data_IF_707353996296
#
_entry.id   IF_707353996296
#
_cell.length_a   1.000
_cell.length_b   1.000
_cell.length_c   1.000
_cell.angle_alpha   90.00
_cell.angle_beta   90.00
_cell.angle_gamma   90.00
#
_symmetry.space_group_name_H-M   'P 1'
#
loop_
_entity.id
_entity.type
_entity.pdbx_description
1 polymer ?
#
# COMPACT_ATOMS: atom_id res chain seq x y z
N UNK A 1 -5.08 -21.98 -1.82
CA UNK A 1 -5.36 -20.96 -2.72
C UNK A 1 -6.79 -20.57 -3.02
N UNK A 2 -7.71 -19.98 -2.59
CA UNK A 2 -9.29 -19.93 -3.36
C UNK A 2 -9.05 -19.45 -4.78
N UNK A 3 -10.18 -20.05 -5.33
CA UNK A 3 -10.22 -20.13 -7.10
C UNK A 3 -10.48 -18.06 -7.23
N UNK A 4 -10.87 -17.44 -6.84
CA UNK A 4 -11.04 -16.19 -7.05
C UNK A 4 -9.16 -15.49 -6.73
N UNK A 5 -8.89 -15.83 -5.86
CA UNK A 5 -7.46 -15.65 -5.68
C UNK A 5 -6.08 -16.02 -6.04
N UNK A 6 -6.62 -17.34 -6.88
CA UNK A 6 -6.13 -18.15 -7.96
C UNK A 6 -5.81 -17.26 -8.97
N UNK A 7 -7.08 -16.92 -9.79
CA UNK A 7 -7.36 -16.43 -10.48
C UNK A 7 -7.08 -14.81 -10.93
N UNK A 8 -6.92 -14.00 -9.48
CA UNK A 8 -6.76 -12.89 -9.49
C UNK A 8 -5.03 -13.01 -9.59
N UNK A 9 -4.04 -13.88 -9.34
CA UNK A 9 -2.87 -14.16 -9.31
C UNK A 9 -2.33 -14.31 -10.14
N UNK A 10 -2.93 -15.11 -11.03
CA UNK A 10 -2.86 -15.23 -12.67
C UNK A 10 -3.29 -14.26 -13.65
N UNK A 11 -4.09 -13.47 -13.44
CA UNK A 11 -4.10 -11.89 -14.14
C UNK A 11 -3.11 -11.02 -13.76
N UNK A 12 -2.55 -11.13 -12.76
CA UNK A 12 -1.52 -10.28 -11.87
C UNK A 12 -0.33 -10.69 -12.57
N UNK A 13 0.28 -11.91 -12.72
CA UNK A 13 1.11 -12.21 -13.44
C UNK A 13 1.18 -12.38 -14.91
N UNK A 14 0.16 -12.64 -15.56
CA UNK A 14 0.38 -12.29 -16.95
C UNK A 14 0.58 -10.56 -17.46
N UNK A 15 0.12 -9.83 -17.04
CA UNK A 15 0.92 -8.31 -16.93
C UNK A 15 1.85 -8.12 -16.57
N UNK A 16 2.22 -8.40 -15.65
CA UNK A 16 3.62 -7.99 -14.93
C UNK A 16 4.77 -8.74 -15.24
N UNK A 17 4.83 -10.23 -15.65
CA UNK A 17 5.66 -10.94 -15.24
C UNK A 17 5.65 -11.54 -16.71
N UNK A 18 4.82 -11.44 -17.66
CA UNK A 18 4.48 -11.98 -19.10
C UNK A 18 3.57 -13.65 -19.23
N UNK A 19 3.56 -14.26 -18.22
CA UNK A 19 2.68 -15.51 -17.99
C UNK A 19 1.94 -15.27 -18.93
N UNK A 20 1.53 -16.80 -19.12
CA UNK A 20 0.20 -17.16 -19.98
C UNK A 20 -0.82 -17.17 -19.28
N UNK A 21 -2.35 -16.42 -19.69
CA UNK A 21 -3.68 -16.16 -19.00
C UNK A 21 -3.97 -17.88 -18.96
N UNK A 22 -4.34 -18.32 -17.64
CA UNK A 22 -5.40 -19.51 -17.72
C UNK A 22 -6.72 -19.05 -18.43
N UNK A 23 -6.92 -19.00 -19.60
CA UNK A 23 -8.34 -18.34 -20.02
C UNK A 23 -9.43 -19.24 -19.67
N UNK A 24 -9.19 -20.74 -19.87
CA UNK A 24 -10.40 -21.45 -19.60
C UNK A 24 -10.57 -21.05 -18.52
N UNK A 25 -9.85 -21.15 -17.03
CA UNK A 25 -10.13 -21.43 -16.03
C UNK A 25 -10.89 -19.98 -15.32
N UNK A 26 -10.30 -19.20 -16.33
CA UNK A 26 -10.94 -17.83 -16.25
C UNK A 26 -12.65 -17.25 -16.81
N UNK A 27 -12.58 -18.16 -17.69
CA UNK A 27 -14.19 -17.76 -18.66
C UNK A 27 -14.89 -18.43 -17.99
N UNK A 28 -14.65 -19.68 -17.28
CA UNK A 28 -15.18 -20.65 -16.31
C UNK A 28 -15.89 -20.04 -15.45
N UNK A 29 -15.50 -18.50 -14.74
CA UNK A 29 -15.86 -17.87 -13.52
C UNK A 29 -17.21 -17.95 -13.55
N UNK A 30 -18.23 -18.28 -12.74
CA UNK A 30 -20.16 -17.43 -12.50
C UNK A 30 -19.82 -16.05 -12.28
N UNK A 31 -20.64 -15.67 -13.00
CA UNK A 31 -21.14 -13.93 -12.45
C UNK A 31 -20.68 -13.63 -11.25
N UNK A 32 -21.09 -14.50 -9.26
CA UNK A 32 -20.98 -14.10 -8.60
C UNK A 32 -19.26 -14.33 -8.34
N UNK A 33 -18.53 -15.05 -8.80
CA UNK A 33 -17.09 -15.32 -8.95
C UNK A 33 -16.38 -14.23 -9.48
N UNK A 34 -16.73 -13.76 -10.80
CA UNK A 34 -16.52 -12.29 -10.78
C UNK A 34 -16.43 -10.82 -10.56
N UNK A 35 -18.04 -10.65 -9.98
CA UNK A 35 -17.83 -9.84 -8.94
C UNK A 35 -17.21 -10.11 -7.61
N UNK A 36 -16.83 -11.19 -7.35
CA UNK A 36 -15.81 -11.55 -6.63
C UNK A 36 -15.04 -11.37 -6.38
N UNK A 37 -13.97 -11.57 -7.51
CA UNK A 37 -12.92 -11.10 -8.54
C UNK A 37 -12.43 -9.47 -8.34
N UNK A 38 -13.92 -9.20 -9.00
CA UNK A 38 -13.55 -7.26 -9.06
C UNK A 38 -13.79 -7.13 -7.69
N UNK A 39 -14.20 -7.20 -6.59
CA UNK A 39 -14.62 -6.83 -5.13
C UNK A 39 -13.12 -6.90 -4.60
N UNK A 40 -12.67 -8.35 -4.20
CA UNK A 40 -11.21 -8.47 -4.46
C UNK A 40 -10.62 -7.60 -5.03
N UNK A 41 -9.84 -7.56 -5.88
CA UNK A 41 -9.02 -6.87 -6.91
C UNK A 41 -8.63 -5.39 -6.19
N UNK A 42 -10.52 -4.67 -6.53
CA UNK A 42 -10.68 -3.20 -5.74
C UNK A 42 -10.62 -3.06 -4.33
N UNK A 43 -10.26 -4.18 -3.16
CA UNK A 43 -10.10 -3.70 -2.02
C UNK A 43 -8.56 -3.79 -1.58
N UNK A 44 -7.76 -4.42 -2.85
CA UNK A 44 -6.48 -4.31 -2.79
C UNK A 44 -5.78 -3.12 -3.71
N UNK A 45 -6.50 -2.18 -4.48
CA UNK A 45 -6.11 -1.29 -4.80
C UNK A 45 -5.81 -1.98 -6.35
N UNK A 46 -5.74 -3.28 -6.80
CA UNK A 46 -4.99 -3.70 -7.68
C UNK A 46 -6.42 -3.80 -9.25
N UNK A 47 -7.43 -3.21 -9.20
CA UNK A 47 -8.90 -3.38 -10.42
C UNK A 47 -8.47 -3.34 -11.41
N UNK A 48 -7.77 -2.31 -11.42
CA UNK A 48 -7.31 -1.57 -13.28
C UNK A 48 -6.25 -2.66 -13.76
N UNK A 49 -5.58 -3.41 -12.42
CA UNK A 49 -4.28 -4.27 -13.35
C UNK A 49 -4.96 -5.58 -13.58
N UNK A 50 -6.16 -5.95 -12.89
CA UNK A 50 -7.09 -7.01 -13.17
C UNK A 50 -7.72 -6.90 -14.19
N UNK A 51 -8.17 -6.03 -14.17
CA UNK A 51 -9.38 -5.12 -15.65
C UNK A 51 -8.46 -5.56 -16.93
N UNK A 52 -7.48 -4.81 -16.33
CA UNK A 52 -6.21 -4.94 -17.99
C UNK A 52 -6.10 -6.08 -18.15
N UNK A 53 -5.69 -7.08 -17.63
CA UNK A 53 -5.48 -8.19 -17.98
C UNK A 53 -6.67 -9.23 -18.76
N UNK A 54 -7.74 -8.87 -18.06
CA UNK A 54 -9.25 -9.52 -18.43
C UNK A 54 -9.43 -8.78 -19.95
N UNK A 55 -9.47 -7.71 -19.51
CA UNK A 55 -9.97 -6.86 -21.21
C UNK A 55 -8.81 -7.06 -22.27
N UNK A 56 -7.67 -6.94 -22.13
CA UNK A 56 -6.79 -7.38 -22.81
C UNK A 56 -6.76 -8.62 -24.26
N UNK A 57 -7.40 -9.48 -22.86
CA UNK A 57 -7.35 -11.29 -23.30
C UNK A 57 -8.69 -11.61 -23.85
N UNK A 58 -9.76 -10.74 -23.94
CA UNK A 58 -11.13 -10.63 -24.23
C UNK A 58 -11.83 -11.82 -23.32
N UNK A 59 -11.60 -11.81 -22.00
CA UNK A 59 -11.68 -13.09 -20.79
C UNK A 59 -13.16 -12.77 -20.64
N UNK A 60 -13.85 -11.53 -21.09
CA UNK A 60 -14.90 -10.60 -20.35
C UNK A 60 -16.07 -10.55 -21.25
N UNK A 61 -15.54 -11.02 -22.84
CA UNK A 61 -16.45 -11.46 -24.03
C UNK A 61 -16.98 -12.48 -23.80
N UNK A 62 -18.67 -12.40 -24.62
CA UNK A 62 -19.14 -13.85 -25.25
C UNK A 62 -18.79 -13.97 -25.99
N UNK A 63 -18.58 -15.60 -25.88
CA UNK A 63 -18.13 -16.57 -27.45
C UNK A 63 -19.41 -16.50 -28.31
N UNK A 64 -19.38 -15.65 -28.89
CA UNK A 64 -20.35 -15.47 -30.21
C UNK A 64 -20.70 -17.40 -30.47
N UNK A 65 -21.49 -18.08 -30.26
CA UNK A 65 -21.40 -19.85 -30.91
C UNK A 65 -21.91 -19.72 -32.46
N UNK A 66 -22.17 -18.74 -32.91
CA UNK A 66 -22.52 -18.33 -34.30
C UNK A 66 -22.20 -17.40 -35.13
N UNK A 67 -20.42 -18.15 -34.85
CA UNK A 67 -19.32 -17.31 -36.64
C UNK A 67 -19.67 -17.90 -38.00
N UNK A 68 -21.17 -17.96 -38.45
CA UNK A 68 -21.66 -18.09 -40.02
C UNK A 68 -22.27 -16.76 -40.21
N UNK A 69 -21.53 -16.06 -41.29
CA UNK A 69 -21.86 -15.40 -41.85
C UNK A 69 -23.36 -15.49 -42.69
N UNK A 70 -24.76 -14.68 -43.12
CA UNK A 70 -25.56 -14.49 -43.80
C UNK A 70 -26.53 -15.88 -43.65
N UNK A 71 -27.70 -15.57 -42.52
CA UNK A 71 -28.70 -15.91 -43.72
C UNK A 71 -30.16 -14.91 -43.16
N UNK A 72 -31.20 -13.73 -44.11
CA UNK A 72 -31.68 -13.28 -43.73
C UNK A 72 -32.94 -13.98 -43.14
N UNK A 73 -33.72 -14.28 -42.46
CA UNK A 73 -34.78 -14.59 -42.31
C UNK A 73 -35.72 -15.30 -40.54
N UNK A 74 -36.46 -13.75 -40.85
CA UNK A 74 -37.66 -14.33 -39.51
C UNK A 74 -37.75 -14.24 -38.26
N UNK A 75 -37.86 -13.14 -37.69
CA UNK A 75 -38.54 -12.56 -36.43
C UNK A 75 -39.35 -13.82 -35.62
N UNK A 76 -38.93 -14.79 -34.80
CA UNK A 76 -39.50 -15.18 -33.51
C UNK A 76 -39.18 -15.05 -32.60
N UNK A 77 -40.33 -14.14 -31.51
CA UNK A 77 -39.78 -13.96 -30.09
C UNK A 77 -39.57 -15.32 -29.41
N UNK A 78 -38.35 -15.03 -28.50
CA UNK A 78 -37.80 -16.19 -28.09
C UNK A 78 -37.57 -15.11 -27.06
N UNK A 79 -37.95 -14.66 -25.65
CA UNK A 79 -37.57 -13.96 -24.31
C UNK A 79 -37.06 -14.76 -23.28
N UNK A 80 -36.13 -15.10 -24.21
CA UNK A 80 -34.48 -15.33 -22.38
C UNK A 80 -33.80 -14.20 -22.62
N UNK A 81 -34.14 -13.41 -21.93
CA UNK A 81 -32.92 -12.18 -21.66
C UNK A 81 -31.60 -12.93 -21.22
N UNK A 82 -30.70 -12.81 -22.06
CA UNK A 82 -29.63 -13.37 -21.42
C UNK A 82 -28.55 -12.36 -20.39
N UNK A 83 -29.01 -13.15 -18.82
CA UNK A 83 -29.11 -12.03 -17.51
C UNK A 83 -27.52 -12.70 -17.37
N UNK A 84 -26.73 -13.28 -17.67
CA UNK A 84 -25.10 -13.53 -17.32
C UNK A 84 -24.44 -12.84 -18.68
N UNK A 85 -24.67 -12.28 -20.13
CA UNK A 85 -24.02 -11.30 -20.31
C UNK A 85 -24.66 -10.05 -20.06
N UNK A 86 -25.34 -10.04 -19.78
CA UNK A 86 -25.90 -8.28 -19.31
C UNK A 86 -24.60 -8.21 -17.62
N UNK A 87 -24.43 -9.17 -16.97
CA UNK A 87 -23.61 -9.16 -15.45
C UNK A 87 -22.19 -8.96 -16.10
N UNK A 88 -21.58 -9.74 -17.09
CA UNK A 88 -20.36 -9.58 -17.55
C UNK A 88 -20.34 -8.21 -18.03
N UNK A 89 -20.88 -7.46 -19.03
CA UNK A 89 -20.85 -6.12 -19.49
C UNK A 89 -20.70 -5.19 -18.16
N UNK A 90 -21.51 -5.50 -17.23
CA UNK A 90 -21.70 -4.59 -16.51
C UNK A 90 -20.33 -4.70 -15.42
N UNK A 91 -19.56 -6.04 -15.30
CA UNK A 91 -18.67 -5.82 -14.86
C UNK A 91 -17.25 -5.55 -15.46
N UNK A 92 -17.18 -6.10 -17.33
CA UNK A 92 -16.33 -5.00 -17.93
C UNK A 92 -16.17 -3.92 -17.69
N UNK A 93 -17.29 -2.83 -17.67
CA UNK A 93 -17.63 -1.34 -17.17
C UNK A 93 -16.99 -0.98 -16.13
N UNK A 94 -17.21 -1.83 -15.16
CA UNK A 94 -16.49 -1.70 -13.75
C UNK A 94 -15.24 -1.58 -14.02
N UNK A 95 -14.40 -2.75 -14.78
CA UNK A 95 -13.01 -2.41 -14.75
C UNK A 95 -12.52 -1.72 -15.84
N UNK A 96 -13.65 -1.36 -16.84
CA UNK A 96 -12.82 -0.17 -17.99
C UNK A 96 -12.94 1.34 -17.19
N UNK A 97 -13.57 1.54 -15.86
CA UNK A 97 -13.92 2.64 -14.86
C UNK A 97 -12.59 2.80 -14.47
N UNK A 98 -11.93 1.27 -13.49
CA UNK A 98 -10.96 1.70 -12.89
C UNK A 98 -9.91 2.04 -13.73
N UNK A 99 -9.43 1.51 -14.96
CA UNK A 99 -8.38 1.28 -15.52
C UNK A 99 -8.61 3.06 -16.16
N UNK A 100 -9.41 3.87 -16.31
CA UNK A 100 -9.59 5.07 -16.66
C UNK A 100 -9.40 5.82 -15.63
N UNK A 101 -9.79 5.53 -14.37
CA UNK A 101 -9.41 6.34 -13.36
C UNK A 101 -8.18 6.32 -12.80
N UNK A 102 -7.22 5.00 -12.96
CA UNK A 102 -5.76 4.46 -12.86
C UNK A 102 -4.79 5.92 -13.77
N UNK A 103 -5.15 5.27 -14.96
CA UNK A 103 -4.80 6.45 -16.35
C UNK A 103 -4.64 7.83 -15.61
N UNK A 104 -5.60 8.14 -15.22
CA UNK A 104 -5.91 9.43 -14.84
C UNK A 104 -5.40 10.12 -13.45
N UNK A 105 -5.11 9.23 -12.66
CA UNK A 105 -4.59 9.21 -11.37
C UNK A 105 -2.69 9.49 -11.55
N UNK A 106 -2.58 8.57 -12.79
CA UNK A 106 -0.99 8.45 -12.81
C UNK A 106 -0.87 10.18 -13.36
N UNK A 107 -1.39 10.32 -14.32
CA UNK A 107 -1.30 11.62 -14.91
C UNK A 107 -1.06 12.89 -13.77
N UNK A 108 -2.42 12.97 -13.42
CA UNK A 108 -1.88 13.62 -11.99
C UNK A 108 -1.02 13.79 -11.01
N UNK A 109 -0.83 12.56 -10.82
CA UNK A 109 0.52 12.44 -10.03
C UNK A 109 1.70 12.69 -10.73
N UNK A 110 1.47 12.46 -11.86
CA UNK A 110 3.13 12.58 -12.33
C UNK A 110 3.31 14.05 -12.86
N UNK A 111 2.51 14.42 -13.13
CA UNK A 111 2.42 15.84 -13.85
C UNK A 111 2.81 16.90 -12.29
N UNK A 112 2.50 16.69 -11.03
CA UNK A 112 2.37 17.38 -9.74
C UNK A 112 4.05 17.22 -9.66
N UNK A 113 4.31 15.94 -9.67
CA UNK A 113 5.69 15.07 -9.46
C UNK A 113 6.99 16.31 -9.76
N UNK A 114 6.78 16.63 -11.32
CA UNK A 114 7.77 17.17 -11.75
C UNK A 114 7.58 18.46 -11.66
N UNK A 115 6.24 19.23 -11.43
CA UNK A 115 6.01 20.64 -10.62
C UNK A 115 6.78 20.50 -9.62
N UNK A 116 7.05 20.15 -8.85
CA UNK A 116 7.69 20.03 -7.08
C UNK A 116 8.84 19.68 -7.66
N UNK A 117 9.16 18.42 -8.35
CA UNK A 117 11.08 18.54 -8.94
C UNK A 117 11.21 19.55 -9.28
N UNK A 118 10.48 20.61 -10.15
CA UNK A 118 11.53 21.93 -10.50
C UNK A 118 11.45 22.87 -9.31
N UNK A 119 10.34 23.07 -8.49
CA UNK A 119 10.58 24.07 -7.32
C UNK A 119 11.30 23.75 -6.43
N UNK A 120 11.89 22.90 -6.39
CA UNK A 120 12.97 21.84 -5.66
C UNK A 120 14.71 22.25 -6.09
N UNK A 121 14.21 22.18 -7.14
CA UNK A 121 15.27 22.45 -8.24
C UNK A 121 15.59 23.96 -8.09
N UNK A 122 14.61 24.71 -8.33
CA UNK A 122 15.00 26.11 -7.96
C UNK A 122 15.27 26.82 -6.74
N UNK A 123 15.19 26.26 -5.98
CA UNK A 123 15.64 26.38 -4.77
C UNK A 123 16.44 25.76 -4.38
N UNK A 124 17.29 25.01 -5.15
CA UNK A 124 18.11 24.42 -4.69
C UNK A 124 18.59 23.25 -3.26
N UNK A 125 17.03 22.60 -3.26
CA UNK A 125 16.54 21.48 -1.96
C UNK A 125 16.87 20.22 -2.71
N UNK A 126 18.30 19.78 -2.22
CA UNK A 126 18.14 18.21 -1.98
C UNK A 126 17.06 17.17 -2.13
N UNK A 127 16.95 16.59 -2.69
CA UNK A 127 15.66 15.60 -2.56
C UNK A 127 15.65 14.11 -3.33
N UNK A 128 15.21 13.06 -2.92
CA UNK A 128 14.64 12.01 -3.82
C UNK A 128 13.39 11.56 -3.44
N UNK A 129 12.94 11.35 -4.91
CA UNK A 129 11.62 10.23 -4.61
C UNK A 129 11.90 9.05 -4.13
N UNK A 130 10.44 8.68 -3.81
CA UNK A 130 10.32 7.74 -2.62
C UNK A 130 9.56 6.67 -3.33
N UNK A 131 8.98 5.30 -3.30
CA UNK A 131 7.92 4.51 -3.01
C UNK A 131 7.43 4.39 -4.56
N UNK A 132 6.20 4.83 -4.67
CA UNK A 132 5.48 5.03 -5.85
C UNK A 132 6.15 5.54 -7.11
N UNK A 133 6.61 6.48 -6.37
CA UNK A 133 7.52 7.90 -7.77
C UNK A 133 8.50 7.29 -8.25
N UNK A 134 9.31 6.38 -7.65
CA UNK A 134 10.27 5.33 -8.53
C UNK A 134 10.08 3.69 -9.03
N UNK A 135 9.21 3.27 -8.45
CA UNK A 135 9.19 1.99 -8.57
C UNK A 135 8.04 1.91 -9.61
N UNK A 136 7.01 2.80 -10.07
CA UNK A 136 6.27 2.73 -11.23
C UNK A 136 6.84 2.71 -13.14
N UNK A 137 8.26 2.96 -12.62
CA UNK A 137 8.87 3.21 -14.26
C UNK A 137 9.55 2.12 -15.07
N UNK A 138 8.90 0.77 -13.45
CA UNK A 138 9.40 -0.20 -13.91
C UNK A 138 8.62 -1.37 -14.42
N UNK A 139 7.26 -1.29 -13.93
CA UNK A 139 6.24 -1.60 -14.53
C UNK A 139 6.07 -1.65 -16.34
N UNK A 140 5.33 -2.67 -16.79
CA UNK A 140 4.86 -2.33 -18.54
C UNK A 140 4.44 -0.76 -18.83
N UNK A 141 3.68 -0.68 -17.86
CA UNK A 141 2.81 0.75 -17.87
C UNK A 141 2.86 1.03 -17.05
N UNK A 142 3.61 2.63 -16.68
CA UNK A 142 3.14 3.32 -15.18
C UNK A 142 2.52 3.31 -14.70
N UNK A 143 1.25 3.44 -14.95
CA UNK A 143 -0.19 3.80 -14.83
C UNK A 143 -0.93 2.26 -14.17
N UNK A 144 0.09 1.15 -14.50
CA UNK A 144 -0.48 0.09 -14.01
C UNK A 144 -0.02 0.12 -11.91
N UNK A 145 0.74 0.75 -11.46
CA UNK A 145 1.39 1.05 -10.42
C UNK A 145 0.63 2.17 -10.17
N UNK A 146 -0.58 2.51 -9.70
CA UNK A 146 -1.52 3.59 -8.98
C UNK A 146 -0.35 3.62 -7.58
N UNK A 147 -0.21 5.22 -7.28
CA UNK A 147 -0.58 5.47 -5.48
C UNK A 147 -1.53 6.90 -5.40
N UNK A 148 -1.49 7.13 -4.27
CA UNK A 148 -2.87 8.22 -3.83
C UNK A 148 -1.92 9.24 -3.46
N UNK A 149 -0.31 9.24 -3.33
CA UNK A 149 0.49 10.19 -2.65
C UNK A 149 1.40 10.55 -3.58
N UNK A 150 2.52 11.32 -3.05
CA UNK A 150 4.02 11.19 -3.44
C UNK A 150 4.64 11.53 -2.18
N UNK A 151 5.49 10.48 -2.37
CA UNK A 151 6.54 10.62 -1.25
C UNK A 151 7.56 11.05 -1.71
N UNK A 152 8.41 12.04 -0.94
CA UNK A 152 9.76 13.14 -1.42
C UNK A 152 10.45 12.88 -0.09
N UNK A 153 11.84 12.51 0.06
CA UNK A 153 12.54 12.74 0.76
C UNK A 153 13.65 14.10 0.94
N UNK A 154 13.59 15.19 1.60
CA UNK A 154 14.58 16.24 1.96
C UNK A 154 15.67 16.04 3.13
N UNK A 155 16.25 16.74 3.32
CA UNK A 155 17.71 16.61 4.74
C UNK A 155 16.25 17.24 5.47
N UNK A 156 16.36 16.40 6.87
CA UNK A 156 15.89 17.51 7.69
C UNK A 156 16.44 19.32 7.85
N UNK A 157 17.80 19.15 7.97
CA UNK A 157 17.76 20.81 7.72
C UNK A 157 16.59 21.42 7.08
N UNK A 158 16.50 20.83 5.93
CA UNK A 158 15.65 21.40 4.60
C UNK A 158 14.27 21.34 4.52
N UNK A 159 13.65 20.47 5.63
CA UNK A 159 12.33 20.73 5.72
C UNK A 159 11.47 21.60 5.66
N UNK A 160 11.77 22.55 6.44
CA UNK A 160 11.20 23.65 6.50
C UNK A 160 11.58 24.68 5.44
N UNK A 161 12.44 24.82 4.42
CA UNK A 161 12.56 25.69 3.80
C UNK A 161 11.59 25.05 2.67
N UNK A 162 12.12 23.71 2.24
CA UNK A 162 10.53 22.66 1.47
C UNK A 162 9.51 22.80 1.59
N UNK A 163 8.74 22.76 2.45
CA UNK A 163 7.49 22.69 3.22
C UNK A 163 7.17 24.47 3.11
N UNK A 164 7.99 25.85 2.88
CA UNK A 164 7.68 27.01 2.62
C UNK A 164 7.56 27.17 1.24
N UNK A 165 8.93 26.89 0.39
CA UNK A 165 8.55 26.85 -0.74
C UNK A 165 7.56 26.28 -1.40
N UNK A 166 7.13 25.45 -1.10
CA UNK A 166 5.81 24.32 -1.55
C UNK A 166 4.71 25.24 -1.52
N UNK A 167 4.70 25.58 -0.25
CA UNK A 167 3.51 26.51 0.49
C UNK A 167 3.44 28.02 -0.21
N UNK A 168 4.29 28.80 -0.36
CA UNK A 168 4.44 30.19 -0.72
C UNK A 168 4.23 30.51 -2.43
N UNK A 169 5.52 29.56 -3.29
CA UNK A 169 5.45 29.24 -4.73
C UNK A 169 4.30 28.56 -5.47
N UNK A 170 3.82 26.97 -4.88
CA UNK A 170 2.95 26.43 -5.28
C UNK A 170 1.89 26.31 -4.66
N UNK A 171 1.27 27.37 -3.74
CA UNK A 171 0.13 27.63 -2.84
C UNK A 171 -0.48 26.04 -2.47
N UNK A 172 0.67 25.06 -2.35
CA UNK A 172 0.43 23.81 -1.02
C UNK A 172 -0.29 24.17 -0.01
N UNK A 173 -0.96 23.27 0.80
CA UNK A 173 -1.93 23.48 1.97
C UNK A 173 -1.30 22.54 3.08
N UNK A 174 -0.46 23.38 3.82
CA UNK A 174 0.43 22.36 4.79
C UNK A 174 -0.90 21.88 5.77
N UNK A 175 -0.92 20.49 6.08
CA UNK A 175 -2.06 19.23 7.05
C UNK A 175 -1.81 19.31 8.42
N UNK A 176 -0.52 18.87 8.66
CA UNK A 176 0.29 18.40 9.64
C UNK A 176 1.97 18.01 9.94
N UNK A 177 2.77 18.80 10.93
CA UNK A 177 4.01 18.40 11.18
C UNK A 177 4.41 17.00 11.55
N UNK A 178 4.55 16.23 11.16
CA UNK A 178 4.67 14.85 11.90
C UNK A 178 5.95 14.33 12.44
N UNK A 179 6.51 13.65 13.07
CA UNK A 179 8.01 13.34 13.55
C UNK A 179 8.98 12.80 12.32
N UNK A 180 8.49 12.31 11.31
CA UNK A 180 8.91 12.07 9.84
C UNK A 180 8.95 13.08 8.87
N UNK A 181 7.52 13.48 8.69
CA UNK A 181 7.21 14.20 7.56
C UNK A 181 6.36 15.23 7.83
N UNK A 182 6.19 16.22 6.91
CA UNK A 182 5.55 16.82 6.68
C UNK A 182 4.45 16.66 6.09
N UNK A 183 3.16 16.73 6.21
CA UNK A 183 1.96 16.11 5.04
C UNK A 183 1.75 17.27 4.77
N UNK A 184 1.23 17.72 3.48
CA UNK A 184 0.19 18.97 2.46
C UNK A 184 -0.27 18.26 1.31
N UNK A 185 -0.91 19.06 0.97
CA UNK A 185 -1.94 19.09 -0.40
C UNK A 185 -2.00 20.09 -1.33
N UNK A 186 -1.48 19.86 -2.56
CA UNK A 186 -1.63 20.57 -3.63
C UNK A 186 -3.06 21.22 -4.07
N UNK A 187 -2.85 22.25 -5.22
CA UNK A 187 -4.23 22.72 -5.34
C UNK A 187 -5.09 21.68 -5.91
N UNK A 188 -4.60 20.51 -6.66
CA UNK A 188 -5.10 19.66 -6.94
C UNK A 188 -5.91 18.85 -6.36
N UNK A 189 -5.60 18.71 -4.84
CA UNK A 189 -5.82 17.76 -3.84
C UNK A 189 -5.15 16.09 -3.83
N UNK A 190 -3.91 16.84 -4.43
CA UNK A 190 -2.94 15.45 -4.24
C UNK A 190 -2.04 15.75 -3.02
N UNK A 191 -1.97 14.54 -2.24
CA UNK A 191 -1.29 14.38 -1.31
C UNK A 191 0.24 14.52 -1.65
N UNK A 192 0.79 15.06 -0.64
CA UNK A 192 2.61 15.05 -0.68
C UNK A 192 3.02 14.71 0.69
N UNK A 193 3.36 13.77 0.77
CA UNK A 193 4.47 13.25 2.22
C UNK A 193 5.86 14.00 2.29
N UNK A 194 6.07 15.16 2.22
CA UNK A 194 7.75 15.55 2.55
C UNK A 194 8.42 14.99 3.74
N UNK A 195 8.60 13.97 3.59
CA UNK A 195 9.54 13.03 4.32
C UNK A 195 11.05 13.80 5.00
N UNK A 196 11.43 13.64 5.85
CA UNK A 196 12.62 14.14 6.52
C UNK A 196 13.39 12.79 7.63
N UNK A 197 12.80 12.13 7.32
CA UNK A 197 12.97 10.93 8.09
C UNK A 197 12.59 9.42 7.71
N UNK A 198 13.40 8.22 6.90
CA UNK A 198 12.76 7.04 6.46
C UNK A 198 12.24 6.32 7.95
N UNK A 199 12.75 6.32 8.88
CA UNK A 199 12.55 5.19 10.57
C UNK A 199 11.70 5.99 11.09
N UNK A 200 10.85 4.77 11.71
CA UNK A 200 10.27 5.15 12.84
C UNK A 200 11.43 4.11 14.14
N UNK A 201 10.81 4.95 15.34
CA UNK A 201 11.56 4.62 16.60
C UNK A 201 11.78 3.37 16.73
N UNK A 202 10.71 2.86 16.14
CA UNK A 202 10.25 0.87 16.72
C UNK A 202 11.14 0.22 16.13
N UNK A 203 11.83 0.43 14.72
CA UNK A 203 12.97 -0.34 13.99
C UNK A 203 14.34 0.05 14.08
N UNK A 204 15.06 0.09 15.44
CA UNK A 204 16.29 1.02 15.73
C UNK A 204 17.69 0.07 14.74
N UNK A 205 17.35 -1.22 14.23
CA UNK A 205 18.17 -2.14 13.60
C UNK A 205 18.60 -1.57 12.10
N UNK A 206 17.36 -1.13 11.24
CA UNK A 206 17.68 -0.72 10.31
C UNK A 206 18.60 0.44 10.16
N UNK A 207 19.91 0.43 10.95
CA UNK A 207 20.89 1.88 10.78
C UNK A 207 21.11 2.67 9.26
N UNK A 208 21.36 1.35 8.28
CA UNK A 208 21.23 2.34 6.80
C UNK A 208 20.21 3.11 6.31
N UNK A 209 19.26 3.11 6.97
CA UNK A 209 18.07 3.82 6.32
C UNK A 209 17.92 5.00 7.53
N UNK A 210 18.82 5.66 8.83
CA UNK A 210 18.86 6.55 9.40
C UNK A 210 19.38 7.50 8.61
N UNK A 211 20.36 7.82 8.27
CA UNK A 211 21.20 9.04 7.86
C UNK A 211 21.31 8.01 6.43
N UNK A 212 20.91 8.42 5.32
CA UNK A 212 21.34 8.19 3.87
C UNK A 212 21.80 9.08 2.88
N UNK A 213 21.81 10.07 3.61
CA UNK A 213 22.32 11.95 3.13
C UNK A 213 24.19 11.71 3.22
N UNK A 214 24.57 10.73 4.21
CA UNK A 214 26.06 10.74 4.41
C UNK A 214 26.75 9.94 4.14
N UNK A 215 25.40 8.41 3.91
CA UNK A 215 25.98 7.03 4.06
C UNK A 215 26.70 6.59 2.49
N UNK A 216 26.58 7.33 1.57
CA UNK A 216 27.56 7.30 0.09
C UNK A 216 27.24 6.28 -0.61
N UNK A 217 25.19 5.97 -0.15
CA UNK A 217 24.88 5.05 -0.83
C UNK A 217 23.95 5.40 -2.03
N UNK A 218 23.53 6.87 -2.14
CA UNK A 218 22.92 7.67 -2.75
C UNK A 218 24.00 8.53 -3.92
N UNK A 219 23.07 8.56 -4.91
CA UNK A 219 23.48 9.35 -6.41
C UNK A 219 23.16 10.42 -7.04
N UNK A 220 23.48 11.50 -7.22
CA UNK A 220 23.08 12.60 -8.20
C UNK A 220 22.33 11.90 -9.80
N UNK A 221 20.69 12.41 -9.80
CA UNK A 221 20.08 11.83 -11.20
C UNK A 221 20.46 12.93 -12.14
N UNK A 222 20.38 14.10 -11.29
CA UNK A 222 20.59 15.43 -12.22
C UNK A 222 20.44 17.20 -11.12
N UNK A 223 20.81 17.78 -11.07
CA UNK A 223 20.74 18.84 -10.29
C UNK A 223 20.67 19.15 -8.72
N UNK A 224 19.41 19.00 -8.28
CA UNK A 224 19.50 18.52 -6.64
C UNK A 224 18.26 17.29 -6.57
N UNK A 225 18.29 16.69 -7.66
CA UNK A 225 17.56 15.19 -7.60
C UNK A 225 18.56 13.86 -7.60
N UNK A 226 18.36 13.01 -5.93
CA UNK A 226 19.04 12.18 -6.16
C UNK A 226 17.96 11.05 -6.08
N UNK A 227 19.26 9.51 -6.35
CA UNK A 227 18.45 8.41 -5.60
C UNK A 227 19.09 7.45 -5.21
N UNK A 228 18.64 6.59 -4.35
CA UNK A 228 19.07 5.56 -3.53
C UNK A 228 20.08 4.61 -4.39
N UNK A 229 20.91 3.61 -4.16
CA UNK A 229 21.22 2.17 -4.23
C UNK A 229 20.53 1.79 -4.66
N UNK A 230 20.13 0.42 -5.38
CA UNK A 230 19.16 -0.35 -5.77
C UNK A 230 19.08 -1.32 -4.71
N UNK A 231 20.03 -1.69 -3.48
CA UNK A 231 20.36 -2.22 -2.42
C UNK A 231 19.71 -1.39 -1.79
N UNK A 232 19.97 0.22 -1.41
CA UNK A 232 19.35 0.62 -0.31
C UNK A 232 17.73 1.02 -0.82
N UNK A 233 17.34 1.01 -1.58
CA UNK A 233 16.15 1.11 -2.28
C UNK A 233 15.32 -0.29 -2.29
N UNK A 234 15.70 -1.15 -2.13
CA UNK A 234 15.14 -2.63 -1.89
C UNK A 234 14.90 -2.78 0.16
N UNK A 235 16.23 -2.77 0.40
CA UNK A 235 15.91 -1.92 1.86
C UNK A 235 14.47 -1.80 2.30
N UNK A 236 14.57 -0.37 1.76
CA UNK A 236 13.89 0.52 1.97
C UNK A 236 12.49 0.03 1.51
N UNK A 237 11.70 -0.58 0.79
CA UNK A 237 10.82 -1.16 0.59
C UNK A 237 10.42 -2.54 1.56
N UNK A 238 11.51 -3.25 1.91
CA UNK A 238 11.26 -4.06 2.28
C UNK A 238 10.90 -3.81 3.98
N UNK A 239 11.70 -3.09 4.17
CA UNK A 239 11.41 -1.85 5.59
C UNK A 239 10.25 -1.53 5.61
N UNK A 240 9.54 -0.58 4.77
CA UNK A 240 7.96 -0.46 4.66
C UNK A 240 6.75 -1.20 4.22
N UNK A 241 7.15 -2.67 4.21
CA UNK A 241 6.31 -3.64 4.39
C UNK A 241 6.14 -4.61 5.63
N UNK A 242 7.56 -4.73 5.92
CA UNK A 242 7.42 -5.16 7.59
C UNK A 242 6.63 -4.04 8.55
N UNK A 243 6.81 -2.73 8.44
CA UNK A 243 6.47 -1.89 9.39
C UNK A 243 4.56 -2.08 8.61
N UNK A 244 4.29 -2.44 7.53
CA UNK A 244 3.06 -2.38 7.27
C UNK A 244 2.77 -3.46 8.29
N UNK A 245 3.29 -4.77 7.78
CA UNK A 245 2.70 -5.65 8.47
C UNK A 245 2.92 -6.09 9.57
N UNK A 246 3.55 -5.50 10.57
CA UNK A 246 3.59 -5.29 12.09
C UNK A 246 2.27 -4.48 12.64
N UNK A 247 2.23 -3.58 11.76
CA UNK A 247 0.90 -2.27 12.18
C UNK A 247 -0.29 -2.51 11.69
N UNK A 248 -0.72 -3.88 11.53
CA UNK A 248 -1.91 -4.80 11.39
C UNK A 248 -1.96 -4.92 9.58
N UNK A 249 -1.66 -5.14 8.65
CA UNK A 249 -1.63 -4.74 6.93
C UNK A 249 -0.73 -4.54 6.51
N UNK A 250 -0.32 -5.26 5.66
CA UNK A 250 0.16 -4.90 3.72
C UNK A 250 -0.63 -5.55 2.69
N UNK A 251 -0.99 -4.91 1.96
CA UNK A 251 -1.77 -5.47 0.73
C UNK A 251 -1.11 -5.94 0.16
N UNK A 252 -1.63 -6.49 -1.12
CA UNK A 252 -0.62 -7.63 -2.43
C UNK A 252 0.39 -6.55 -2.88
N UNK A 253 0.01 -5.28 -3.24
CA UNK A 253 0.36 -4.52 -4.33
C UNK A 253 1.93 -3.91 -3.78
N UNK A 254 2.47 -3.62 -2.32
CA UNK A 254 3.78 -4.14 -2.04
C UNK A 254 4.63 -5.40 -2.47
N UNK A 255 3.56 -6.36 -2.24
CA UNK A 255 4.49 -8.03 -2.94
C UNK A 255 4.70 -7.70 -4.67
N UNK A 256 3.89 -7.43 -5.22
CA UNK A 256 3.89 -7.29 -6.57
C UNK A 256 4.94 -6.24 -6.72
N UNK A 257 4.95 -5.25 -6.27
CA UNK A 257 5.92 -4.49 -6.18
C UNK A 257 7.61 -4.66 -6.49
N UNK A 258 7.85 -5.93 -4.94
CA UNK A 258 8.69 -6.37 -4.59
C UNK A 258 9.05 -7.17 -5.47
N UNK A 259 8.24 -8.05 -6.43
CA UNK A 259 8.86 -8.80 -7.26
C UNK A 259 8.59 -7.97 -8.70
N UNK A 260 8.83 -6.95 -8.76
CA UNK A 260 9.29 -6.41 -9.88
C UNK A 260 10.63 -5.62 -9.76
N UNK A 261 10.73 -5.26 -8.61
CA UNK A 261 12.31 -5.19 -8.25
C UNK A 261 12.64 -6.03 -8.25
N UNK A 262 12.76 -7.38 -7.93
CA UNK A 262 13.68 -8.55 -8.17
C UNK A 262 13.72 -8.75 -9.36
N UNK A 263 12.73 -8.87 -10.37
CA UNK A 263 13.07 -8.90 -12.04
C UNK A 263 13.53 -7.84 -12.84
N UNK A 264 13.38 -6.76 -12.05
CA UNK A 264 13.60 -6.00 -13.47
C UNK A 264 15.02 -4.64 -12.94
N UNK A 265 15.20 -4.77 -11.49
CA UNK A 265 16.40 -3.43 -11.29
C UNK A 265 17.65 -4.95 -10.87
N UNK A 266 18.81 -4.75 -11.34
CA UNK A 266 19.73 -5.15 -10.82
C UNK A 266 20.63 -4.35 -9.66
N UNK A 267 20.90 -5.71 -8.95
CA UNK A 267 21.13 -5.34 -7.26
C UNK A 267 22.82 -5.99 -6.73
N UNK A 268 23.47 -5.84 -6.19
CA UNK A 268 24.27 -6.85 -5.39
C UNK A 268 23.31 -7.61 -4.52
N UNK A 269 23.54 -9.07 -4.87
CA UNK A 269 22.80 -9.91 -4.08
C UNK A 269 23.53 -10.06 -2.50
N UNK A 270 25.04 -10.82 -2.37
CA UNK A 270 25.31 -10.20 -1.26
C UNK A 270 25.33 -9.43 -0.18
N UNK A 271 25.50 -8.18 -0.86
CA UNK A 271 25.53 -6.68 -0.39
C UNK A 271 23.87 -6.67 -0.12
N UNK A 272 22.84 -7.04 -0.66
CA UNK A 272 21.70 -7.02 0.02
C UNK A 272 21.57 -7.97 1.12
N UNK A 273 22.21 -9.04 0.80
CA UNK A 273 21.67 -10.08 1.89
C UNK A 273 22.21 -9.60 3.44
N UNK A 274 23.67 -9.09 3.14
CA UNK A 274 24.15 -8.69 4.04
C UNK A 274 23.64 -7.73 5.44
N UNK A 275 23.20 -6.49 4.03
CA UNK A 275 22.05 -5.51 4.74
C UNK A 275 21.00 -5.64 5.58
N UNK A 276 19.87 -6.80 5.54
CA UNK A 276 19.06 -7.10 5.20
C UNK A 276 19.61 -7.82 6.34
N UNK A 277 19.73 -8.89 6.60
CA UNK A 277 20.63 -9.68 7.76
C UNK A 277 20.84 -8.46 8.93
N UNK A 278 21.43 -7.53 8.57
CA UNK A 278 22.08 -6.69 9.39
C UNK A 278 20.80 -5.46 10.43
N UNK A 279 20.17 -5.95 9.58
CA UNK A 279 18.70 -4.76 9.37
C UNK A 279 17.66 -5.37 10.56
N UNK A 280 17.56 -7.40 10.63
CA UNK A 280 17.34 -8.21 11.29
C UNK A 280 15.54 -8.51 10.42
N UNK A 281 15.56 -8.21 8.78
CA UNK A 281 14.54 -8.55 7.72
C UNK A 281 15.05 -9.77 7.13
N UNK A 282 15.99 -9.95 6.90
CA UNK A 282 16.16 -11.29 5.87
C UNK A 282 15.46 -12.35 5.65
N UNK A 283 14.97 -13.01 6.93
CA UNK A 283 13.42 -13.86 7.30
C UNK A 283 12.69 -13.38 6.74
N UNK A 284 11.72 -11.68 6.79
CA UNK A 284 10.67 -11.46 6.19
C UNK A 284 11.21 -11.39 4.82
N UNK A 285 12.26 -11.22 4.40
CA UNK A 285 12.26 -10.91 3.25
C UNK A 285 12.22 -12.77 2.09
N UNK A 286 12.69 -13.44 2.82
CA UNK A 286 12.99 -15.09 2.16
C UNK A 286 11.42 -15.44 2.43
N UNK A 287 10.77 -15.32 3.30
CA UNK A 287 8.83 -15.84 3.24
C UNK A 287 8.16 -15.13 2.25
N UNK A 288 8.49 -13.63 2.01
CA UNK A 288 7.91 -12.59 1.20
C UNK A 288 8.63 -12.94 -0.59
N UNK A 289 9.62 -13.73 -0.86
CA UNK A 289 10.08 -14.40 -2.00
C UNK A 289 8.90 -15.45 -1.81
N UNK A 290 9.43 -16.29 -1.14
CA UNK A 290 8.81 -17.48 -1.51
C UNK A 290 7.23 -17.61 -1.50
N UNK A 291 6.74 -16.75 -0.81
CA UNK A 291 5.22 -16.21 -0.96
C UNK A 291 5.10 -15.97 -2.65
N UNK A 292 5.90 -15.16 -3.26
CA UNK A 292 6.18 -14.68 -4.64
C UNK A 292 6.05 -15.88 -5.72
N UNK A 293 7.03 -16.57 -5.40
CA UNK A 293 7.11 -18.21 -6.26
C UNK A 293 5.75 -18.95 -6.37
N UNK A 294 5.28 -18.81 -4.67
CA UNK A 294 3.79 -19.33 -5.10
C UNK A 294 2.98 -18.49 -5.92
N UNK A 295 2.91 -17.34 -5.77
CA UNK A 295 1.73 -16.55 -6.83
C UNK A 295 1.72 -16.12 -8.11
N UNK A 296 3.40 -16.41 -8.57
CA UNK A 296 3.71 -16.08 -10.11
C UNK A 296 4.32 -17.66 -10.64
N UNK A 297 4.79 -18.15 -9.66
CA UNK A 297 5.71 -19.37 -10.17
C UNK A 297 5.34 -20.98 -10.30
N UNK A 298 4.10 -20.71 -9.74
CA UNK A 298 2.97 -21.76 -9.51
C UNK A 298 4.08 -22.83 -8.38
N UNK A 299 5.06 -22.77 -7.33
CA UNK A 299 5.64 -23.22 -6.33
C UNK A 299 4.92 -23.67 -5.19
N UNK A 300 5.13 -24.97 -4.26
CA UNK A 300 4.21 -25.27 -3.79
C UNK A 300 4.09 -24.18 -2.30
N UNK A 301 3.18 -24.63 -1.53
CA UNK A 301 2.75 -23.42 -0.23
C UNK A 301 3.31 -24.40 1.26
N UNK A 302 4.45 -23.32 1.57
CA UNK A 302 4.51 -24.41 2.98
C UNK A 302 3.86 -23.53 3.93
N UNK A 303 3.49 -23.77 5.33
CA UNK A 303 3.02 -23.07 6.86
C UNK A 303 3.24 -21.58 6.66
N UNK A 304 4.18 -21.27 6.46
CA UNK A 304 4.72 -19.52 6.47
C UNK A 304 3.74 -18.66 5.36
N UNK A 305 4.30 -19.40 4.09
CA UNK A 305 3.47 -18.82 3.42
C UNK A 305 2.06 -18.84 3.03
N UNK A 306 1.21 -19.88 3.60
CA UNK A 306 0.15 -20.04 3.55
C UNK A 306 -0.42 -18.75 4.46
N UNK A 307 -0.37 -18.77 5.49
CA UNK A 307 -0.36 -18.07 6.87
C UNK A 307 -0.29 -16.33 6.23
N UNK A 308 0.72 -16.18 5.64
CA UNK A 308 0.81 -14.54 5.13
C UNK A 308 -0.08 -14.61 4.37
N UNK A 309 0.04 -15.25 3.42
CA UNK A 309 -1.53 -14.92 2.05
C UNK A 309 -2.88 -14.73 2.92
N UNK A 310 -3.58 -15.75 3.63
CA UNK A 310 -4.54 -15.88 4.30
C UNK A 310 -4.34 -14.67 5.10
N UNK A 311 -3.49 -13.82 5.86
CA UNK A 311 -3.77 -12.61 6.89
C UNK A 311 -3.12 -11.42 5.47
N UNK A 312 -2.93 -11.52 4.59
CA UNK A 312 -2.40 -10.34 3.24
C UNK A 312 -4.03 -10.25 2.96
N UNK A 313 -4.79 -11.13 2.46
CA UNK A 313 -6.27 -11.23 1.44
C UNK A 313 -6.96 -10.50 2.58
N UNK A 314 -7.17 -10.87 3.81
CA UNK A 314 -8.26 -10.52 4.52
C UNK A 314 -7.71 -8.68 4.88
N UNK A 315 -6.76 -8.30 4.85
CA UNK A 315 -6.67 -7.17 5.13
C UNK A 315 -7.05 -5.62 4.35
N UNK A 316 -7.13 -6.22 2.95
CA UNK A 316 -7.08 -5.38 1.71
C UNK A 316 -5.64 -4.44 1.98
N UNK A 317 -5.52 -3.55 1.59
CA UNK A 317 -4.12 -2.57 1.05
C UNK A 317 -4.02 -2.24 2.81
N UNK A 318 -4.40 -1.63 3.65
CA UNK A 318 -3.76 -1.11 4.93
C UNK A 318 -4.18 -2.31 5.81
N UNK A 319 -4.51 -3.49 6.10
CA UNK A 319 -5.22 -4.17 7.30
C UNK A 319 -6.85 -3.52 7.10
N UNK A 320 -7.23 -4.46 7.87
CA UNK A 320 -8.43 -4.23 8.58
C UNK A 320 -8.59 -3.50 10.14
N UNK A 321 -9.58 -2.73 10.81
CA UNK A 321 -9.65 -2.35 12.15
C UNK A 321 -9.31 -3.30 12.99
N UNK A 322 -9.52 -4.54 12.47
CA UNK A 322 -9.77 -5.81 13.45
C UNK A 322 -7.93 -6.44 13.63
N UNK A 323 -7.66 -6.53 12.27
CA UNK A 323 -6.35 -6.62 12.08
C UNK A 323 -5.01 -5.52 13.19
N UNK A 324 -5.42 -4.28 12.90
CA UNK A 324 -4.59 -3.46 13.51
C UNK A 324 -4.88 -3.32 14.95
N UNK A 325 -6.29 -3.82 15.65
CA UNK A 325 -6.15 -3.40 16.94
C UNK A 325 -6.01 -5.17 17.56
N UNK A 326 -5.80 -6.01 17.27
CA UNK A 326 -4.98 -7.34 17.35
C UNK A 326 -3.58 -6.96 17.24
N UNK A 327 -3.39 -6.33 16.52
CA UNK A 327 -1.67 -6.19 16.83
C UNK A 327 -1.03 -5.45 17.82
N UNK A 328 -1.83 -4.25 18.01
CA UNK A 328 -1.68 -3.26 18.64
C UNK A 328 -2.40 -4.29 20.31
N UNK A 329 -3.04 -4.72 20.31
CA UNK A 329 -2.94 -5.64 21.66
C UNK A 329 -2.06 -6.43 21.91
N UNK A 330 -1.59 -7.20 20.84
CA UNK A 330 -0.18 -8.03 21.16
C UNK A 330 0.93 -7.00 21.81
N UNK A 331 1.10 -6.04 21.29
CA UNK A 331 2.04 -4.81 21.71
C UNK A 331 1.90 -4.39 23.45
N UNK A 332 0.62 -4.15 23.30
CA UNK A 332 0.33 -3.59 25.08
C UNK A 332 -0.11 -4.72 25.94
N UNK A 333 0.31 -6.26 25.42
CA UNK A 333 -0.01 -6.89 26.78
C UNK A 333 -1.89 -7.53 27.09
N UNK A 334 -2.88 -7.35 25.96
CA UNK A 334 -4.00 -7.54 26.13
C UNK A 334 -5.34 -6.44 25.82
N UNK A 335 -6.39 -6.60 25.59
CA UNK A 335 -7.56 -6.12 25.60
C UNK A 335 -7.70 -4.45 26.49
N UNK A 336 -7.30 -4.98 27.76
CA UNK A 336 -7.14 -4.06 28.77
C UNK A 336 -6.59 -3.05 28.60
N UNK A 337 -5.06 -3.02 28.90
CA UNK A 337 -3.93 -2.52 28.64
C UNK A 337 -4.19 -1.27 27.42
N UNK A 338 -4.39 -2.08 26.62
CA UNK A 338 -4.37 -1.39 24.90
C UNK A 338 -5.83 -0.21 25.27
N UNK A 339 -7.08 -0.85 26.06
CA UNK A 339 -8.48 0.40 25.77
C UNK A 339 -7.42 1.42 26.91
N UNK A 340 -6.85 1.01 28.09
CA UNK A 340 -6.27 2.23 28.54
C UNK A 340 -5.45 2.93 28.01
N UNK A 341 -4.29 2.51 27.29
CA UNK A 341 -3.36 3.44 26.37
C UNK A 341 -3.85 3.77 26.10
N UNK A 342 -5.62 3.82 25.13
CA UNK A 342 -6.41 4.54 24.26
C UNK A 342 -7.10 5.84 24.72
N UNK A 343 -7.15 5.33 26.01
CA UNK A 343 -8.19 6.76 27.15
C UNK A 343 -7.32 7.81 27.82
N UNK A 344 -5.64 7.02 27.93
CA UNK A 344 -4.49 7.56 28.94
C UNK A 344 -3.80 7.43 28.04
N UNK A 345 -3.19 9.09 27.03
CA UNK A 345 -2.11 9.08 26.39
C UNK A 345 -0.81 9.18 27.07
N UNK A 346 0.16 8.89 26.62
CA UNK A 346 1.45 8.81 27.33
C UNK A 346 1.78 9.96 27.50
N UNK A 347 2.62 10.81 27.56
CA UNK A 347 3.20 12.33 28.33
C UNK A 347 3.87 12.18 26.40
N UNK A 348 4.51 11.37 26.09
CA UNK A 348 5.13 11.84 24.77
C UNK A 348 4.17 12.08 23.67
N UNK A 349 3.21 11.03 23.67
CA UNK A 349 1.89 11.05 22.61
C UNK A 349 1.46 12.33 23.01
N UNK A 350 1.14 12.86 24.18
CA UNK A 350 0.57 14.21 24.26
C UNK A 350 1.48 15.35 23.75
N UNK A 351 2.61 15.58 24.12
CA UNK A 351 3.32 16.16 23.67
C UNK A 351 3.16 16.59 21.73
N UNK A 352 2.72 15.57 21.36
CA UNK A 352 2.62 15.69 19.71
C UNK A 352 1.28 16.62 19.67
N UNK A 353 0.25 15.86 19.97
CA UNK A 353 -0.71 16.26 19.86
C UNK A 353 -1.14 17.71 20.60
N UNK A 354 -0.20 18.14 21.75
CA UNK A 354 -0.40 19.35 22.31
C UNK A 354 1.06 19.89 23.00
N UNK A 355 1.62 20.58 22.09
CA UNK A 355 2.68 20.80 22.31
C UNK A 355 3.10 22.45 23.22
N UNK A 356 1.93 22.59 23.73
CA UNK A 356 2.16 23.49 24.98
C UNK A 356 2.68 22.63 25.92
N UNK A 357 2.07 21.09 26.41
CA UNK A 357 2.33 20.25 27.32
C UNK A 357 4.27 20.24 27.03
N UNK A 358 4.69 20.49 26.11
CA UNK A 358 6.15 19.96 25.89
C UNK A 358 6.65 21.45 26.74
N UNK A 359 6.03 22.71 26.49
CA UNK A 359 6.69 23.80 27.41
C UNK A 359 6.22 23.64 29.01
N UNK A 360 4.88 23.25 29.28
CA UNK A 360 4.53 23.46 30.73
C UNK A 360 3.75 21.78 30.82
N UNK A 361 5.06 20.70 31.33
CA UNK A 361 4.51 19.94 31.85
C UNK A 361 3.24 19.42 32.56
N UNK A 362 2.98 20.19 33.86
CA UNK A 362 1.78 20.34 34.71
C UNK A 362 0.83 20.61 33.71
N UNK A 363 0.48 21.19 32.39
CA UNK A 363 -0.73 20.81 31.75
C UNK A 363 -1.27 19.57 31.10
N UNK A 364 -0.50 18.73 31.31
CA UNK A 364 -0.81 17.87 31.26
C UNK A 364 -2.01 16.73 31.44
N UNK A 365 -2.15 16.41 32.39
CA UNK A 365 -3.48 16.09 33.34
C UNK A 365 -4.95 17.38 32.38
N UNK A 366 -4.38 18.50 32.54
CA UNK A 366 -5.58 19.29 31.65
C UNK A 366 -5.71 18.67 30.21
N UNK A 367 -4.81 18.39 29.54
CA UNK A 367 -5.09 18.26 28.10
C UNK A 367 -5.78 16.91 27.72
N UNK A 368 -5.26 16.11 28.80
CA UNK A 368 -6.31 14.86 28.94
C UNK A 368 -7.74 14.89 29.10
N UNK A 369 -8.21 15.55 29.83
CA UNK A 369 -9.65 16.11 29.81
C UNK A 369 -9.83 16.40 28.86
N UNK A 370 -9.58 17.69 28.50
CA UNK A 370 -9.53 18.39 27.23
C UNK A 370 -10.09 17.47 25.89
N UNK A 371 -8.73 16.59 25.78
CA UNK A 371 -9.33 15.35 24.36
C UNK A 371 -10.35 14.80 24.80
N UNK A 372 -11.06 14.52 26.04
CA UNK A 372 -11.61 13.38 26.59
C UNK A 372 -13.17 14.35 25.83
N UNK A 373 -12.98 15.67 26.75
CA UNK A 373 -14.61 16.19 25.96
C UNK A 373 -14.57 16.86 24.43
N UNK A 374 -13.16 16.99 23.92
CA UNK A 374 -13.64 17.15 22.63
C UNK A 374 -14.20 15.44 21.71
N UNK A 375 -13.42 14.22 22.40
CA UNK A 375 -13.90 13.15 21.78
C UNK A 375 -15.39 12.69 22.17
N UNK A 376 -15.92 12.87 23.03
CA UNK A 376 -17.37 12.72 23.89
C UNK A 376 -18.15 14.17 23.04
N UNK A 377 -17.90 15.16 22.75
CA UNK A 377 -18.58 16.45 22.85
C UNK A 377 -18.35 17.05 21.02
N UNK A 378 -17.34 16.70 20.58
CA UNK A 378 -16.78 17.05 18.77
C UNK A 378 -16.70 16.23 17.78
N UNK A 379 -17.72 14.84 17.75
CA UNK A 379 -17.99 14.14 16.52
C UNK A 379 -17.35 12.76 16.53
N UNK A 380 -16.15 12.57 17.55
CA UNK A 380 -15.22 11.99 17.47
C UNK A 380 -15.81 10.43 18.39
N UNK A 381 -17.27 10.30 18.88
CA UNK A 381 -17.68 9.50 20.05
C UNK A 381 -17.80 7.99 18.92
N UNK A 382 -18.63 8.38 18.21
CA UNK A 382 -19.05 6.76 17.03
C UNK A 382 -17.54 6.31 16.21
N UNK A 383 -15.83 6.60 16.17
CA UNK A 383 -15.55 5.86 15.92
C UNK A 383 -14.71 5.75 17.00
N UNK A 384 -15.01 6.30 18.64
CA UNK A 384 -14.30 5.71 19.21
C UNK A 384 -15.39 4.06 19.96
N UNK A 385 -16.64 4.46 19.45
CA UNK A 385 -17.39 3.35 20.26
C UNK A 385 -17.19 2.47 19.02
N UNK A 386 -17.25 2.88 18.05
CA UNK A 386 -16.86 1.77 17.32
C UNK A 386 -15.59 0.98 17.32
N UNK A 387 -14.33 1.52 17.60
CA UNK A 387 -13.09 0.90 17.89
C UNK A 387 -13.32 0.13 19.15
N UNK A 388 -14.06 0.79 20.25
CA UNK A 388 -14.23 -0.14 21.55
C UNK A 388 -14.93 -1.61 21.32
N UNK A 389 -16.12 -1.29 20.22
CA UNK A 389 -16.98 -3.00 19.99
C UNK A 389 -16.02 -3.68 19.17
N UNK A 390 -15.05 -3.17 18.15
CA UNK A 390 -14.28 -3.90 17.86
C UNK A 390 -13.45 -4.95 18.21
N UNK A 391 -12.45 -4.12 19.35
CA UNK A 391 -11.71 -3.95 20.27
C UNK A 391 -12.28 -5.26 21.46
N UNK A 392 -13.72 -5.07 21.84
CA UNK A 392 -13.99 -6.59 22.41
C UNK A 392 -14.33 -7.65 21.84
N UNK A 393 -14.68 -7.79 20.30
CA UNK A 393 -15.49 -8.50 19.81
C UNK A 393 -14.00 -9.64 19.06
N UNK A 394 -12.91 -9.07 19.05
CA UNK A 394 -11.70 -9.46 18.52
C UNK A 394 -11.78 -11.08 18.91
N UNK A 395 -11.76 -12.35 18.12
CA UNK A 395 -11.25 -13.40 18.20
C UNK A 395 -10.02 -13.76 18.84
N UNK A 396 -9.50 -14.23 20.01
CA UNK A 396 -8.25 -14.46 20.43
C UNK A 396 -7.61 -15.47 19.81
N UNK A 397 -8.65 -16.14 18.93
CA UNK A 397 -7.69 -17.25 18.13
C UNK A 397 -6.84 -16.37 16.78
N UNK A 398 -7.86 -15.04 16.11
CA UNK A 398 -6.75 -14.66 15.20
C UNK A 398 -5.26 -13.77 15.68
N UNK A 399 -5.94 -13.40 17.02
CA UNK A 399 -4.74 -12.80 17.72
C UNK A 399 -3.52 -13.32 17.94
N UNK A 400 -3.27 -15.31 18.40
CA UNK A 400 -2.06 -15.65 18.59
C UNK A 400 -2.29 -16.19 17.26
N UNK A 401 -2.81 -16.79 16.07
CA UNK A 401 -2.24 -16.68 14.55
C UNK A 401 -1.39 -15.63 14.31
N UNK A 402 -1.90 -14.11 14.66
CA UNK A 402 -1.11 -13.26 14.00
C UNK A 402 -0.23 -12.74 14.97
N UNK A 403 0.22 -13.63 16.12
CA UNK A 403 1.54 -13.15 17.05
C UNK A 403 2.98 -14.37 16.75
N UNK A 404 2.19 -15.87 16.37
CA UNK A 404 2.71 -16.87 15.67
C UNK A 404 3.26 -16.42 14.06
N UNK A 405 2.77 -15.65 13.69
CA UNK A 405 3.03 -15.22 12.02
C UNK A 405 4.15 -13.88 12.32
N UNK A 406 4.25 -13.60 13.00
CA UNK A 406 5.04 -12.29 13.38
C UNK A 406 6.53 -13.12 13.79
N UNK A 407 5.95 -14.24 15.14
CA UNK A 407 7.42 -14.39 15.39
C UNK A 407 7.99 -15.28 14.71
N UNK A 408 6.98 -16.40 13.25
CA UNK A 408 7.70 -16.70 12.55
C UNK A 408 8.28 -16.14 11.23
N UNK A 409 8.12 -14.88 11.07
CA UNK A 409 8.81 -13.79 10.29
C UNK A 409 9.88 -13.02 11.32
N UNK A 410 10.12 -13.36 12.31
CA UNK A 410 11.03 -11.92 13.03
C UNK A 410 10.45 -10.96 13.12
N UNK A 411 9.63 -10.72 12.60
CA UNK A 411 8.82 -9.25 13.22
C UNK A 411 8.02 -9.01 14.46
#
# INVERSE_FOLDING_TARGET
MDKICRAMMNLIGSEICGNAVCADEIKALSDDELKALYKLSKSHDLAHLVGNALIKNNLLDEENPNGDENHDGDKTQGGGENHSGVIRSEIKQKFEKQILTAIYRYENINSELETLKTAFEEEKIPFIPLKGSVIRQYYPEPWLRTSCDIDILVKEADADKASKALAEHLQYKINEKGQHDISLFSLSNIHVELHFKLMDIEFKQVSALRDIWSGGEIAPVSGYEYCMSNELFLLYHIYHMAKHFVHGGCGIKPFVDLWVIQNKIDYDEEKTEKILKESDLLLFYNHAMELMNVWFEGKPYNSVTQEMENYILQGGVYGTLEQQLAMSQNKKGGKFRHLLSKIFLSYEQMKVYYPSVKKCPILFPFYQVRRWCRILFCGGRKAAMNEIKVNAGIDQAKVETAKRLMKELEL
#
